data_IF_582677785258
#
_entry.id   IF_582677785258
#
_cell.length_a   1.000
_cell.length_b   1.000
_cell.length_c   1.000
_cell.angle_alpha   90.00
_cell.angle_beta   90.00
_cell.angle_gamma   90.00
#
_symmetry.space_group_name_H-M   'P 1'
#
loop_
_entity.id
_entity.type
_entity.pdbx_description
1 polymer ?
#
# COMPACT_ATOMS: atom_id res chain seq x y z
N UNK A 1 -6.37 17.44 0.26
CA UNK A 1 -5.59 18.41 0.43
C UNK A 1 -5.66 19.73 0.69
N UNK A 2 -6.57 20.50 0.03
CA UNK A 2 -7.14 21.79 0.08
C UNK A 2 -8.07 22.08 1.64
N UNK A 3 -8.37 21.11 2.32
CA UNK A 3 -9.07 21.38 3.53
C UNK A 3 -8.00 21.15 4.69
N UNK A 4 -7.29 20.86 4.58
CA UNK A 4 -6.18 20.45 5.56
C UNK A 4 -5.12 22.17 5.37
N UNK A 5 -4.47 22.38 4.10
CA UNK A 5 -3.60 23.65 4.12
C UNK A 5 -4.81 24.80 4.32
N UNK A 6 -6.23 24.77 4.15
CA UNK A 6 -7.16 25.93 4.70
C UNK A 6 -7.10 25.95 6.28
N UNK A 7 -6.71 24.84 7.20
CA UNK A 7 -7.07 24.85 8.37
C UNK A 7 -5.56 25.49 9.05
N UNK A 8 -4.08 25.24 8.58
CA UNK A 8 -3.05 25.52 8.45
C UNK A 8 -2.91 26.82 8.10
N UNK A 9 -3.25 27.02 7.30
CA UNK A 9 -2.36 28.41 6.78
C UNK A 9 -3.52 29.84 6.27
N UNK A 10 -4.32 29.23 6.59
CA UNK A 10 -5.75 30.17 6.22
C UNK A 10 -6.58 30.72 6.93
N UNK A 11 -7.01 29.60 7.49
CA UNK A 11 -8.03 29.78 9.39
C UNK A 11 -7.20 29.65 10.69
N UNK A 12 -5.79 29.22 10.86
CA UNK A 12 -4.87 29.30 11.69
C UNK A 12 -5.29 28.24 12.67
N UNK A 13 -6.12 27.16 12.38
CA UNK A 13 -6.71 26.51 13.28
C UNK A 13 -6.23 24.95 13.79
N UNK A 14 -4.53 25.07 13.24
CA UNK A 14 -3.67 23.97 13.14
C UNK A 14 -2.69 24.75 13.17
N UNK A 15 -1.72 23.84 13.88
CA UNK A 15 0.13 24.38 13.68
C UNK A 15 0.65 24.39 12.54
N UNK A 16 1.20 25.10 12.08
CA UNK A 16 2.29 26.39 12.92
C UNK A 16 0.74 27.05 12.70
N UNK A 17 -0.28 27.15 12.77
CA UNK A 17 -1.68 28.35 13.36
C UNK A 17 -1.11 29.85 12.37
N UNK A 18 -1.05 29.98 11.54
CA UNK A 18 -0.68 30.58 10.44
C UNK A 18 -2.14 31.32 9.57
N UNK A 19 -2.12 32.63 9.57
CA UNK A 19 -3.24 33.57 8.65
C UNK A 19 -2.91 35.02 8.56
N UNK A 20 -3.84 35.51 7.43
CA UNK A 20 -3.54 36.99 7.59
C UNK A 20 -4.05 38.09 8.54
N UNK A 21 -3.66 38.95 9.05
CA UNK A 21 -3.85 39.90 9.74
C UNK A 21 -4.86 40.51 9.34
N UNK A 22 -5.58 40.52 8.45
CA UNK A 22 -6.80 41.17 8.24
C UNK A 22 -8.30 40.31 8.20
N UNK A 23 -8.11 38.82 8.73
CA UNK A 23 -9.16 38.18 9.36
C UNK A 23 -8.86 37.86 10.83
N UNK A 24 -8.49 38.80 11.57
CA UNK A 24 -8.50 38.98 13.21
C UNK A 24 -8.49 37.96 13.65
N UNK A 25 -7.89 36.82 13.52
CA UNK A 25 -7.90 35.55 14.01
C UNK A 25 -6.37 35.75 15.15
N UNK A 26 -6.50 34.89 16.00
CA UNK A 26 -5.70 34.40 17.07
C UNK A 26 -3.96 33.74 16.22
N UNK A 27 -3.52 34.30 15.27
CA UNK A 27 -2.42 33.69 14.81
C UNK A 27 -1.41 34.11 14.62
N UNK A 28 -0.51 33.42 14.61
CA UNK A 28 0.84 33.69 14.88
C UNK A 28 1.70 34.88 13.42
N UNK A 29 0.94 34.64 12.38
CA UNK A 29 1.13 35.82 11.52
C UNK A 29 1.30 34.94 10.57
N UNK A 30 1.06 35.82 9.20
CA UNK A 30 1.58 34.80 7.66
C UNK A 30 0.54 35.51 6.44
N UNK A 31 0.40 34.78 5.50
CA UNK A 31 -0.06 35.16 4.65
C UNK A 31 -1.02 34.04 3.72
N UNK A 32 -2.31 34.36 4.21
CA UNK A 32 -3.19 33.33 3.32
C UNK A 32 -3.61 33.47 1.98
N UNK A 33 -3.03 34.23 1.42
CA UNK A 33 -2.68 33.85 -0.43
C UNK A 33 -2.22 33.79 -0.94
N UNK A 34 -0.71 33.22 0.29
CA UNK A 34 0.39 33.12 -0.73
C UNK A 34 1.05 31.34 0.58
N UNK A 35 0.42 31.67 1.64
CA UNK A 35 1.61 30.67 2.27
C UNK A 35 0.71 29.10 1.69
N UNK A 36 -0.42 28.85 1.83
CA UNK A 36 -0.76 27.31 0.98
C UNK A 36 -0.01 27.35 -0.20
N UNK A 37 0.02 28.04 -1.11
CA UNK A 37 0.60 27.97 -2.18
C UNK A 37 2.12 27.80 -2.37
N UNK A 38 2.77 28.48 -1.38
CA UNK A 38 4.50 28.23 -1.18
C UNK A 38 4.77 26.67 -0.64
N UNK A 39 3.68 26.52 0.54
CA UNK A 39 3.63 25.07 1.33
C UNK A 39 3.41 24.32 0.34
N UNK A 40 2.12 23.94 -0.59
CA UNK A 40 2.34 23.06 -1.64
C UNK A 40 3.77 22.71 -2.78
N UNK A 41 3.82 24.25 -3.14
CA UNK A 41 4.93 24.33 -4.16
C UNK A 41 6.42 23.38 -3.22
N UNK A 42 6.83 23.36 -2.22
CA UNK A 42 7.67 22.95 -1.49
C UNK A 42 7.18 21.21 -1.42
N UNK A 43 5.93 20.91 -0.86
CA UNK A 43 5.29 19.48 -0.82
C UNK A 43 5.15 18.86 -1.77
N UNK A 44 4.73 19.20 -3.31
CA UNK A 44 4.96 18.79 -4.52
C UNK A 44 6.73 17.82 -4.88
N UNK A 45 7.50 18.66 -4.86
CA UNK A 45 8.65 18.75 -5.11
C UNK A 45 9.63 17.48 -3.97
N UNK A 46 8.78 17.67 -2.83
CA UNK A 46 9.34 16.82 -1.98
C UNK A 46 9.01 15.08 -1.90
N UNK A 47 7.37 15.51 -2.34
CA UNK A 47 6.84 13.76 -2.57
C UNK A 47 7.41 13.42 -4.07
N UNK A 48 7.80 14.19 -4.99
CA UNK A 48 8.11 13.54 -6.45
C UNK A 48 9.48 13.40 -6.06
N UNK A 49 10.31 13.68 -5.14
CA UNK A 49 11.88 13.25 -4.89
C UNK A 49 11.35 11.66 -3.92
N UNK A 50 10.52 11.66 -3.07
CA UNK A 50 10.65 10.56 -2.29
C UNK A 50 10.06 9.04 -2.97
N UNK A 51 8.59 9.75 -3.65
CA UNK A 51 8.18 8.82 -4.54
C UNK A 51 9.42 8.11 -5.98
N UNK A 52 9.66 9.01 -6.36
CA UNK A 52 11.32 9.11 -7.24
C UNK A 52 12.20 7.80 -6.77
N UNK A 53 13.07 8.18 -5.38
CA UNK A 53 13.68 7.04 -4.25
C UNK A 53 13.50 5.77 -4.10
N UNK A 54 11.94 5.90 -3.96
CA UNK A 54 10.77 4.95 -3.80
C UNK A 54 11.04 3.77 -4.91
N UNK A 55 10.55 4.29 -6.22
CA UNK A 55 10.96 3.35 -7.12
C UNK A 55 12.22 2.91 -7.62
N UNK A 56 13.60 4.04 -7.15
CA UNK A 56 14.85 3.76 -8.52
C UNK A 56 15.21 2.57 -6.76
N UNK A 57 14.47 2.67 -5.54
CA UNK A 57 15.95 1.70 -4.45
C UNK A 57 14.97 0.87 -3.86
N UNK A 58 13.53 0.88 -3.58
CA UNK A 58 13.20 -0.12 -2.88
C UNK A 58 12.09 -0.96 -3.97
N UNK A 59 11.21 -0.38 -4.89
CA UNK A 59 10.49 -1.34 -5.46
C UNK A 59 11.53 -2.25 -6.48
N UNK A 60 12.93 -1.85 -6.72
CA UNK A 60 13.79 -2.11 -8.44
C UNK A 60 15.19 -3.06 -7.37
N UNK A 61 14.82 -3.54 -6.04
CA UNK A 61 16.84 -3.78 -5.53
C UNK A 61 16.53 -5.19 -6.30
N UNK A 62 15.47 -5.75 -6.26
CA UNK A 62 15.33 -7.12 -6.99
C UNK A 62 14.57 -6.92 -8.35
N UNK A 63 14.17 -6.25 -8.72
CA UNK A 63 13.72 -6.45 -10.22
C UNK A 63 14.48 -5.76 -11.16
N UNK A 64 15.33 -5.11 -10.84
CA UNK A 64 16.21 -4.26 -11.96
C UNK A 64 17.73 -5.36 -11.89
N UNK A 65 17.54 -6.92 -11.15
CA UNK A 65 18.46 -8.02 -11.26
C UNK A 65 17.90 -8.72 -12.08
N UNK A 66 16.36 -8.87 -12.05
CA UNK A 66 16.07 -9.86 -13.17
C UNK A 66 15.73 -9.50 -14.16
N UNK A 67 15.17 -8.19 -14.49
CA UNK A 67 15.24 -7.57 -15.81
C UNK A 67 16.41 -7.08 -16.58
N UNK A 68 17.64 -6.89 -15.89
CA UNK A 68 18.40 -5.76 -16.33
C UNK A 68 20.09 -6.58 -16.32
N UNK A 69 19.36 -7.59 -15.04
CA UNK A 69 21.13 -8.34 -14.52
C UNK A 69 22.06 -7.47 -13.65
N UNK A 70 21.74 -6.62 -12.98
CA UNK A 70 22.61 -5.67 -12.24
C UNK A 70 21.48 -4.76 -11.46
N UNK A 71 21.74 -4.72 -10.25
CA UNK A 71 21.60 -3.47 -9.45
C UNK A 71 20.99 -2.51 -9.15
N UNK A 72 20.03 -1.40 -9.06
CA UNK A 72 19.79 -0.18 -9.31
C UNK A 72 20.65 1.02 -9.26
N UNK A 73 21.31 1.67 -10.12
CA UNK A 73 22.38 2.19 -10.03
C UNK A 73 22.34 3.37 -9.33
N UNK A 74 21.22 4.05 -7.81
CA UNK A 74 21.06 4.33 -7.17
C UNK A 74 21.48 3.60 -5.62
N UNK A 75 21.60 1.99 -5.80
CA UNK A 75 22.10 1.53 -5.04
C UNK A 75 23.51 1.26 -5.23
N UNK A 76 23.87 1.45 -6.37
CA UNK A 76 25.50 0.87 -6.47
C UNK A 76 26.22 2.70 -6.06
N UNK A 77 25.92 3.46 -5.87
CA UNK A 77 25.96 4.76 -5.29
C UNK A 77 25.98 4.77 -4.23
N UNK A 78 25.10 4.76 -3.65
CA UNK A 78 24.65 4.41 -2.35
C UNK A 78 25.08 3.56 -1.45
N UNK A 79 25.20 2.58 -1.67
CA UNK A 79 25.60 0.79 -1.17
C UNK A 79 26.94 1.29 -1.26
N UNK A 80 27.52 1.59 -2.35
CA UNK A 80 28.78 1.07 -2.57
C UNK A 80 29.30 -0.29 -2.41
N UNK A 81 30.91 -0.10 -1.45
CA UNK A 81 31.42 -1.44 -1.47
C UNK A 81 30.98 -2.57 -1.37
N UNK A 82 29.55 -2.52 -0.23
CA UNK A 82 28.92 -3.74 0.18
C UNK A 82 28.05 -3.93 -0.32
N UNK A 83 27.93 -3.61 -1.48
CA UNK A 83 27.25 -4.25 -2.49
C UNK A 83 27.79 -5.17 -3.41
N UNK A 84 27.53 -6.68 -3.20
CA UNK A 84 28.06 -7.67 -3.96
C UNK A 84 28.13 -7.18 -5.60
N UNK A 85 29.24 -7.26 -5.99
CA UNK A 85 28.63 -7.40 -7.83
C UNK A 85 28.85 -8.69 -8.39
N UNK A 86 27.66 -8.49 -9.26
CA UNK A 86 27.46 -9.98 -9.89
C UNK A 86 28.33 -10.17 -11.21
N UNK A 87 28.91 -11.76 -11.80
CA UNK A 87 29.63 -11.82 -12.34
C UNK A 87 28.76 -12.01 -14.13
N UNK A 88 29.55 -11.81 -15.32
CA UNK A 88 28.99 -11.86 -16.46
C UNK A 88 27.66 -13.05 -16.31
N UNK A 89 28.33 -14.24 -15.51
CA UNK A 89 27.42 -15.31 -15.82
C UNK A 89 26.39 -15.31 -14.86
N UNK A 90 26.21 -15.09 -13.80
CA UNK A 90 25.57 -14.58 -12.98
C UNK A 90 24.23 -13.84 -13.19
N UNK A 91 24.59 -12.40 -14.11
CA UNK A 91 23.93 -11.36 -14.47
C UNK A 91 22.86 -12.62 -15.69
N UNK A 92 23.75 -12.85 -16.58
CA UNK A 92 23.17 -13.53 -18.11
C UNK A 92 21.93 -14.79 -17.26
N UNK A 93 22.07 -14.93 -15.89
CA UNK A 93 21.14 -15.91 -15.60
C UNK A 93 19.88 -15.49 -14.80
N UNK A 94 19.99 -14.05 -14.47
CA UNK A 94 19.05 -13.36 -13.41
C UNK A 94 17.78 -12.47 -14.73
N UNK A 95 19.19 -12.19 -15.96
CA UNK A 95 17.64 -11.29 -17.22
C UNK A 95 16.96 -12.34 -17.45
N UNK A 96 15.59 -12.35 -17.82
CA UNK A 96 14.13 -12.34 -17.33
C UNK A 96 14.16 -14.12 -16.76
N UNK A 97 14.67 -13.99 -15.76
CA UNK A 97 14.47 -15.45 -15.13
C UNK A 97 13.05 -15.31 -14.03
N UNK A 98 12.20 -14.91 -14.86
CA UNK A 98 10.80 -14.91 -14.62
C UNK A 98 9.61 -15.10 -15.37
N UNK A 99 8.81 -15.91 -15.18
CA UNK A 99 7.28 -15.83 -15.79
C UNK A 99 6.41 -14.86 -15.39
N UNK A 100 6.16 -15.08 -14.54
CA UNK A 100 5.39 -13.76 -13.72
C UNK A 100 5.91 -13.38 -12.30
N UNK A 101 5.28 -11.70 -12.02
CA UNK A 101 5.88 -11.40 -10.84
C UNK A 101 4.41 -11.29 -9.87
N UNK A 102 5.12 -12.04 -8.98
CA UNK A 102 3.98 -11.79 -7.59
C UNK A 102 4.51 -10.48 -6.93
N UNK A 103 3.34 -10.08 -6.09
CA UNK A 103 3.54 -8.39 -5.64
C UNK A 103 2.84 -8.49 -4.40
N UNK A 104 3.61 -8.47 -3.68
CA UNK A 104 3.34 -8.16 -1.92
C UNK A 104 2.88 -6.72 -1.75
N UNK A 105 1.90 -6.59 -1.56
CA UNK A 105 1.48 -4.75 -1.10
C UNK A 105 0.09 -4.54 -0.30
N UNK A 106 1.12 -3.90 1.04
CA UNK A 106 0.07 -3.75 1.65
C UNK A 106 -0.34 -2.37 2.51
N UNK A 107 0.74 -1.46 2.50
CA UNK A 107 0.93 -0.10 2.71
C UNK A 107 1.65 0.94 1.86
N UNK A 108 1.22 2.41 2.14
CA UNK A 108 2.07 2.89 1.49
C UNK A 108 2.72 3.89 2.65
N UNK A 109 4.22 4.01 2.83
CA UNK A 109 4.68 4.78 3.95
C UNK A 109 4.72 6.26 3.37
N UNK A 110 4.96 7.68 3.89
CA UNK A 110 5.59 8.77 3.56
C UNK A 110 7.08 8.49 3.92
N UNK A 111 8.37 9.02 2.76
CA UNK A 111 9.34 9.28 2.62
C UNK A 111 9.85 10.55 2.96
N UNK A 112 10.46 10.99 4.33
CA UNK A 112 11.15 12.06 4.05
C UNK A 112 13.13 11.95 3.84
N UNK A 113 13.34 13.05 3.32
CA UNK A 113 14.94 12.92 2.75
C UNK A 113 15.65 13.13 4.29
N UNK A 114 16.52 12.32 4.83
CA UNK A 114 17.28 12.44 5.80
C UNK A 114 18.71 12.51 5.22
N UNK A 115 19.33 13.73 5.73
CA UNK A 115 20.83 14.11 4.71
C UNK A 115 22.02 13.34 5.72
N UNK A 116 21.43 13.33 7.05
CA UNK A 116 23.13 13.05 7.95
C UNK A 116 22.23 12.01 8.47
N UNK A 117 23.51 11.22 9.30
CA UNK A 117 23.34 9.87 10.17
C UNK A 117 24.79 9.51 10.26
N UNK A 118 25.87 9.54 9.35
CA UNK A 118 27.30 8.16 9.20
C UNK A 118 27.30 7.58 10.54
N UNK A 119 26.50 7.42 11.67
CA UNK A 119 27.16 6.59 12.14
C UNK A 119 26.94 5.31 12.78
N UNK A 120 25.64 4.90 11.83
CA UNK A 120 25.22 3.27 12.01
C UNK A 120 24.03 2.98 10.52
N UNK A 121 25.07 2.69 9.31
CA UNK A 121 24.81 2.58 8.19
C UNK A 121 24.05 1.12 8.24
N UNK A 122 23.22 1.08 7.11
CA UNK A 122 22.45 -0.42 7.56
C UNK A 122 21.46 -0.64 6.34
N UNK A 123 21.01 -1.51 5.93
CA UNK A 123 19.91 -2.24 4.84
C UNK A 123 18.89 -1.17 4.82
N UNK A 124 18.26 -0.42 5.51
CA UNK A 124 17.24 0.35 6.44
C UNK A 124 17.71 1.54 6.14
N UNK A 125 18.92 2.14 6.37
CA UNK A 125 19.02 3.31 6.45
C UNK A 125 19.72 3.90 5.52
N UNK A 126 20.43 2.88 4.31
CA UNK A 126 21.04 3.33 3.47
C UNK A 126 20.20 3.98 2.26
N UNK A 127 18.89 3.99 2.31
CA UNK A 127 18.16 5.14 0.99
C UNK A 127 17.90 6.17 1.76
N UNK A 128 19.00 6.87 3.17
CA UNK A 128 18.59 8.22 3.59
C UNK A 128 17.40 8.95 4.03
N UNK A 129 16.29 7.89 4.21
CA UNK A 129 14.72 8.39 4.03
C UNK A 129 14.41 7.53 5.81
N UNK A 130 13.75 8.49 6.13
CA UNK A 130 12.60 8.42 7.21
C UNK A 130 11.30 7.50 7.08
N UNK A 131 11.07 7.04 7.40
CA UNK A 131 9.57 6.01 7.19
C UNK A 131 8.22 5.93 8.44
N UNK A 132 7.46 6.62 7.92
CA UNK A 132 6.61 6.17 9.33
C UNK A 132 5.41 4.98 9.20
N UNK A 133 5.29 4.26 9.68
CA UNK A 133 4.52 2.80 9.39
C UNK A 133 2.90 3.08 10.74
N UNK A 134 1.70 2.59 10.12
CA UNK A 134 0.71 2.53 10.69
C UNK A 134 0.07 1.26 11.20
N UNK A 135 -0.18 0.66 11.63
CA UNK A 135 -0.07 -1.07 12.54
C UNK A 135 -1.49 -1.18 13.22
N UNK A 136 -1.79 -1.77 12.59
CA UNK A 136 -3.70 -2.43 13.59
C UNK A 136 -3.12 -3.67 14.70
N UNK A 137 -3.49 -2.87 15.93
CA UNK A 137 -2.93 -3.91 17.10
C UNK A 137 -4.07 -5.09 17.74
N UNK A 138 -3.85 -6.53 17.70
CA UNK A 138 -5.17 -7.05 18.55
C UNK A 138 -5.68 -6.26 19.79
N UNK A 139 -6.54 -6.50 20.58
CA UNK A 139 -7.19 -6.38 21.43
C UNK A 139 -7.76 -7.78 22.29
N UNK A 140 -6.86 -8.33 22.88
CA UNK A 140 -7.35 -9.51 23.52
C UNK A 140 -8.28 -9.82 24.87
N UNK A 141 -8.74 -8.84 24.50
CA UNK A 141 -10.31 -8.58 25.38
C UNK A 141 -11.38 -8.48 24.49
N UNK A 142 -11.44 -8.69 23.49
CA UNK A 142 -12.63 -8.67 22.50
C UNK A 142 -13.21 -9.33 22.80
N UNK A 143 -14.81 -9.75 22.87
CA UNK A 143 -15.84 -11.07 22.82
C UNK A 143 -15.49 -12.03 21.34
N UNK A 144 -15.61 -12.68 21.51
CA UNK A 144 -15.50 -13.29 19.50
C UNK A 144 -16.90 -12.88 18.86
N UNK A 145 -17.75 -12.55 18.97
CA UNK A 145 -18.42 -11.87 18.11
C UNK A 145 -17.96 -10.04 18.18
N UNK A 146 -17.41 -9.83 18.52
CA UNK A 146 -16.68 -8.41 18.33
C UNK A 146 -15.22 -8.70 17.24
N UNK A 147 -15.10 -9.66 17.52
CA UNK A 147 -13.33 -10.25 17.28
C UNK A 147 -13.43 -10.29 15.20
N UNK A 148 -15.31 -10.98 15.15
CA UNK A 148 -15.52 -11.31 13.90
C UNK A 148 -15.90 -10.48 13.17
N UNK A 149 -16.33 -9.19 13.14
CA UNK A 149 -16.93 -8.12 13.29
C UNK A 149 -15.38 -7.29 12.33
N UNK A 150 -15.06 -7.40 11.38
CA UNK A 150 -14.06 -6.87 10.55
C UNK A 150 -14.10 -5.85 9.38
N UNK A 151 -14.97 -4.80 9.58
CA UNK A 151 -15.42 -3.99 8.73
C UNK A 151 -14.18 -3.45 7.84
N UNK A 152 -13.16 -2.90 8.85
CA UNK A 152 -11.72 -2.34 8.16
C UNK A 152 -11.19 -2.90 6.77
N UNK A 153 -10.93 -4.48 7.41
CA UNK A 153 -10.25 -5.43 6.43
C UNK A 153 -11.26 -5.49 5.34
N UNK A 154 -12.27 -5.42 5.06
CA UNK A 154 -13.40 -5.33 3.82
C UNK A 154 -13.63 -4.13 3.16
N UNK A 155 -13.40 -2.88 3.79
CA UNK A 155 -12.85 -1.94 3.20
C UNK A 155 -11.48 -1.74 2.81
N UNK A 156 -10.65 -2.28 3.13
CA UNK A 156 -9.47 -2.37 2.95
C UNK A 156 -8.76 -2.90 1.46
N UNK A 157 -9.69 -4.46 1.43
CA UNK A 157 -9.85 -5.05 0.19
C UNK A 157 -10.35 -4.73 -0.50
N UNK A 158 -11.68 -3.98 -0.47
CA UNK A 158 -12.68 -3.95 -1.91
C UNK A 158 -11.45 -2.12 -2.22
N UNK A 159 -11.56 -1.64 -1.56
CA UNK A 159 -10.65 0.08 -2.10
C UNK A 159 -9.35 -0.70 -3.01
N UNK A 160 -8.61 -1.69 -2.48
CA UNK A 160 -7.16 -2.62 -3.07
C UNK A 160 -7.87 -3.05 -4.41
N UNK A 161 -9.00 -3.74 -4.51
CA UNK A 161 -9.32 -4.22 -5.62
C UNK A 161 -9.89 -3.44 -6.52
N UNK A 162 -10.66 -2.45 -6.01
CA UNK A 162 -10.92 -1.30 -6.89
C UNK A 162 -9.79 -0.12 -7.47
N UNK A 163 -8.68 -0.18 -7.06
CA UNK A 163 -7.69 -0.03 -7.70
C UNK A 163 -6.51 -0.55 -8.57
N UNK A 164 -7.17 -1.72 -8.53
CA UNK A 164 -6.79 -2.92 -9.11
C UNK A 164 -7.20 -3.06 -10.49
N UNK A 165 -8.71 -2.72 -10.23
CA UNK A 165 -8.90 -2.50 -11.74
C UNK A 165 -9.27 -1.68 -12.71
N UNK A 166 -8.90 -0.55 -12.02
CA UNK A 166 -8.33 0.71 -12.38
C UNK A 166 -7.01 0.74 -13.32
N UNK A 167 -5.89 -0.05 -12.71
CA UNK A 167 -5.13 -0.42 -13.42
C UNK A 167 -4.64 -1.56 -14.52
N UNK A 168 -6.01 -2.33 -14.53
CA UNK A 168 -6.42 -3.41 -15.48
C UNK A 168 -6.69 -2.83 -16.68
N UNK A 169 -8.36 -1.67 -16.38
CA UNK A 169 -8.06 -0.60 -17.35
C UNK A 169 -7.33 0.24 -17.90
N UNK A 170 -6.48 0.39 -17.16
CA UNK A 170 -5.26 1.27 -17.71
C UNK A 170 -3.83 0.49 -18.32
N UNK A 171 -4.24 -1.01 -19.34
CA UNK A 171 -3.71 -1.58 -19.59
C UNK A 171 -2.28 -2.31 -18.83
N UNK A 172 -2.38 -2.63 -17.57
CA UNK A 172 -1.86 -3.58 -16.44
C UNK A 172 -2.15 -5.04 -16.54
N UNK A 173 -0.97 -5.41 -16.64
CA UNK A 173 -1.66 -7.15 -17.22
C UNK A 173 -0.97 -7.45 -16.01
N UNK A 174 -2.17 -7.65 -14.68
CA UNK A 174 -2.51 -8.35 -13.39
C UNK A 174 -3.56 -9.58 -13.97
N UNK A 175 -3.09 -10.99 -13.67
CA UNK A 175 -4.31 -11.88 -13.30
C UNK A 175 -4.66 -12.43 -11.91
N UNK A 176 -4.26 -11.98 -11.19
CA UNK A 176 -5.05 -12.63 -9.61
C UNK A 176 -4.68 -11.75 -9.29
N UNK A 177 -5.59 -12.09 -7.43
CA UNK A 177 -5.71 -11.23 -6.67
C UNK A 177 -5.35 -11.66 -5.34
N UNK A 178 -4.44 -12.01 -4.47
CA UNK A 178 -4.40 -13.30 -3.28
C UNK A 178 -3.96 -12.36 -1.65
N UNK A 179 -5.82 -12.78 -1.03
CA UNK A 179 -6.00 -12.17 0.00
C UNK A 179 -4.78 -12.40 1.22
N UNK A 180 -4.02 -11.79 1.89
CA UNK A 180 -3.14 -12.30 3.11
C UNK A 180 -4.12 -12.09 4.59
N UNK A 181 -5.35 -12.77 5.05
CA UNK A 181 -4.54 -14.23 5.22
C UNK A 181 -5.61 -14.87 5.01
N UNK A 182 -5.96 -16.47 4.61
CA UNK A 182 -6.95 -17.28 4.57
C UNK A 182 -7.27 -17.45 6.25
N UNK A 183 -6.39 -18.01 6.85
CA UNK A 183 -6.79 -18.26 8.75
C UNK A 183 -5.54 -17.26 9.21
N UNK A 184 -6.09 -16.67 10.54
CA UNK A 184 -5.60 -16.40 11.71
C UNK A 184 -4.28 -17.10 12.31
N UNK A 185 -3.13 -16.59 11.91
CA UNK A 185 -1.66 -17.34 11.49
C UNK A 185 -0.77 -16.97 13.14
N UNK A 186 0.42 -17.38 12.66
CA UNK A 186 1.65 -16.86 13.30
C UNK A 186 2.55 -15.68 12.69
N UNK A 187 2.53 -14.59 13.09
CA UNK A 187 2.88 -13.17 12.29
C UNK A 187 3.97 -12.95 12.93
N UNK A 188 4.97 -13.76 12.60
CA UNK A 188 6.95 -13.42 12.95
C UNK A 188 7.26 -12.87 14.11
N UNK A 189 7.79 -11.39 14.48
CA UNK A 189 7.74 -10.89 15.47
C UNK A 189 6.48 -10.32 16.52
N UNK A 190 5.42 -10.29 15.95
CA UNK A 190 4.30 -10.29 16.63
C UNK A 190 3.62 -11.42 16.92
N UNK A 191 4.43 -12.37 16.81
CA UNK A 191 4.01 -13.61 16.91
C UNK A 191 1.65 -14.02 17.04
N UNK A 192 1.23 -14.37 18.27
CA UNK A 192 -0.43 -14.24 17.69
C UNK A 192 -1.17 -13.07 18.53
N UNK A 193 -0.02 -12.23 18.18
CA UNK A 193 -0.52 -10.26 18.60
C UNK A 193 -1.18 -9.39 17.96
N UNK A 194 -1.36 -9.76 16.73
CA UNK A 194 -2.05 -9.96 15.39
C UNK A 194 -2.98 -10.69 14.56
N UNK A 195 -4.24 -10.36 13.94
CA UNK A 195 -4.77 -11.69 13.67
C UNK A 195 -4.94 -10.88 11.94
N UNK A 196 -4.52 -11.49 11.12
CA UNK A 196 -4.85 -11.22 9.42
C UNK A 196 -5.88 -11.82 8.68
N UNK A 197 -6.60 -13.08 9.29
CA UNK A 197 -6.82 -14.07 8.26
C UNK A 197 -8.34 -13.64 8.16
N UNK A 198 -9.42 -13.91 7.30
CA UNK A 198 -10.73 -13.83 6.79
C UNK A 198 -11.40 -14.75 7.52
N UNK A 199 -10.87 -15.97 8.06
CA UNK A 199 -11.13 -16.81 9.48
C UNK A 199 -10.44 -16.46 10.53
N UNK A 200 -11.46 -16.15 11.37
CA UNK A 200 -10.86 -16.37 12.68
C UNK A 200 -10.56 -17.78 13.38
N UNK A 201 -9.54 -17.76 13.97
CA UNK A 201 -9.17 -19.14 14.52
C UNK A 201 -8.98 -18.99 16.24
N UNK A 202 -9.54 -19.77 16.75
CA UNK A 202 -9.63 -20.12 17.96
C UNK A 202 -8.22 -21.00 18.53
N UNK A 203 -7.78 -20.44 19.21
CA UNK A 203 -5.91 -20.83 19.37
C UNK A 203 -6.76 -21.65 21.05
N UNK A 204 -7.74 -21.29 22.09
CA UNK A 204 -8.00 -21.93 22.82
C UNK A 204 -8.96 -23.29 23.33
N UNK A 205 -9.28 -23.04 21.52
CA UNK A 205 -10.96 -24.37 21.21
C UNK A 205 -9.91 -25.21 20.24
N UNK A 206 -9.39 -25.93 20.42
CA UNK A 206 -8.70 -27.12 19.37
C UNK A 206 -8.96 -26.01 18.10
N UNK A 207 -8.27 -24.92 18.05
CA UNK A 207 -7.88 -23.92 16.65
C UNK A 207 -9.34 -24.36 15.71
N UNK A 208 -10.43 -24.06 16.50
CA UNK A 208 -11.94 -23.87 15.54
C UNK A 208 -11.73 -22.42 14.86
N UNK A 209 -12.10 -22.71 13.51
CA UNK A 209 -12.01 -21.68 12.69
C UNK A 209 -13.87 -20.79 12.67
N UNK A 210 -13.66 -19.79 12.28
CA UNK A 210 -14.91 -19.10 12.25
C UNK A 210 -14.68 -17.83 11.50
N UNK A 211 -15.79 -18.25 10.38
CA UNK A 211 -15.69 -16.83 9.26
C UNK A 211 -16.03 -15.54 9.84
N UNK A 212 -15.15 -14.40 9.53
CA UNK A 212 -15.46 -13.18 9.73
C UNK A 212 -16.16 -12.44 8.63
N UNK A 213 -16.60 -11.11 8.69
CA UNK A 213 -17.82 -10.74 7.99
C UNK A 213 -16.45 -10.61 6.67
N UNK A 214 -15.59 -10.30 6.57
CA UNK A 214 -14.33 -10.28 5.21
C UNK A 214 -14.70 -11.67 4.97
N UNK A 215 -14.51 -12.63 5.28
CA UNK A 215 -15.10 -14.30 4.66
C UNK A 215 -16.06 -14.33 3.74
N UNK A 216 -17.57 -13.71 4.52
CA UNK A 216 -18.66 -13.61 4.09
C UNK A 216 -19.06 -12.73 2.70
N UNK A 217 -18.35 -11.40 3.07
CA UNK A 217 -17.76 -10.63 2.29
C UNK A 217 -17.45 -11.10 0.72
N UNK A 218 -15.99 -11.52 0.77
CA UNK A 218 -15.24 -12.26 0.13
C UNK A 218 -16.49 -13.09 -1.10
N UNK A 219 -16.86 -14.34 -0.59
CA UNK A 219 -18.29 -15.54 -0.71
C UNK A 219 -19.07 -14.45 -1.45
N UNK A 220 -19.64 -13.41 -1.31
CA UNK A 220 -20.88 -13.02 -1.96
C UNK A 220 -20.34 -11.98 -3.30
N UNK A 221 -18.88 -11.57 -2.60
CA UNK A 221 -18.41 -10.67 -3.96
C UNK A 221 -18.04 -11.65 -5.49
N UNK A 222 -17.51 -12.77 -5.20
CA UNK A 222 -17.02 -13.79 -5.52
C UNK A 222 -18.57 -14.37 -6.70
N UNK A 223 -19.77 -14.53 -5.99
CA UNK A 223 -20.79 -15.24 -6.48
C UNK A 223 -21.75 -14.30 -7.47
N UNK A 224 -21.54 -13.13 -7.16
CA UNK A 224 -21.63 -11.80 -8.10
C UNK A 224 -21.49 -11.83 -9.44
N UNK A 225 -20.18 -12.52 -9.88
CA UNK A 225 -19.88 -12.78 -10.84
C UNK A 225 -20.47 -13.61 -11.60
N UNK A 226 -20.84 -14.97 -11.22
CA UNK A 226 -21.73 -15.64 -11.62
C UNK A 226 -23.20 -15.92 -12.02
N UNK A 227 -23.75 -14.62 -11.34
CA UNK A 227 -24.95 -13.69 -11.39
C UNK A 227 -25.29 -13.21 -12.98
N UNK A 228 -23.86 -11.89 -13.07
CA UNK A 228 -24.01 -11.45 -13.92
C UNK A 228 -23.30 -12.60 -15.27
N UNK A 229 -22.81 -13.46 -15.65
CA UNK A 229 -22.63 -14.48 -16.24
C UNK A 229 -23.54 -14.79 -16.94
N UNK A 230 -24.38 -15.69 -15.99
CA UNK A 230 -25.72 -16.42 -16.09
C UNK A 230 -26.96 -15.72 -17.00
N UNK A 231 -26.48 -14.05 -16.25
CA UNK A 231 -27.47 -12.87 -17.14
C UNK A 231 -27.42 -13.03 -18.49
N UNK A 232 -26.01 -12.82 -19.07
CA UNK A 232 -25.47 -12.63 -19.77
C UNK A 232 -25.51 -13.72 -20.79
N UNK A 233 -25.68 -14.56 -20.40
CA UNK A 233 -26.06 -16.39 -21.29
C UNK A 233 -26.98 -16.20 -21.79
N UNK A 234 -28.12 -16.28 -20.68
CA UNK A 234 -29.31 -15.87 -21.20
C UNK A 234 -29.93 -15.09 -21.77
N UNK A 235 -29.16 -13.66 -22.15
CA UNK A 235 -29.34 -12.54 -23.19
C UNK A 235 -29.03 -12.85 -24.53
N UNK A 236 -28.39 -13.77 -24.31
CA UNK A 236 -27.52 -14.33 -25.83
C UNK A 236 -28.45 -15.24 -26.28
N UNK A 237 -28.93 -16.17 -25.55
CA UNK A 237 -30.09 -17.33 -26.32
C UNK A 237 -31.39 -16.62 -26.85
N UNK A 238 -31.78 -15.80 -26.30
CA UNK A 238 -32.97 -15.13 -26.56
C UNK A 238 -32.97 -14.62 -28.06
N UNK A 239 -32.10 -14.02 -28.87
CA UNK A 239 -31.78 -13.36 -29.63
C UNK A 239 -31.19 -14.57 -30.99
N UNK A 240 -31.31 -15.83 -30.58
CA UNK A 240 -31.26 -16.47 -31.75
C UNK A 240 -32.36 -17.45 -32.12
N UNK A 241 -33.52 -17.24 -31.74
CA UNK A 241 -34.89 -17.43 -31.54
C UNK A 241 -35.79 -17.03 -32.28
N UNK A 242 -35.14 -15.91 -33.13
CA UNK A 242 -36.27 -15.13 -33.99
C UNK A 242 -35.76 -14.96 -35.33
N UNK A 243 -35.21 -16.10 -35.97
CA UNK A 243 -34.63 -16.10 -37.23
C UNK A 243 -34.75 -17.68 -37.79
N UNK A 244 -36.11 -17.91 -37.68
CA UNK A 244 -36.83 -19.35 -38.45
C UNK A 244 -38.62 -19.05 -38.36
#
# INVERSE_FOLDING_TARGET
MELLQGGYYVLGLFAPGRCSNWQNRNCTGGNSATEPYLVTHHQLPAHAAAAKLYKEKYQVLFMDPLVYGNYPHSMQSLVGNRLPKFTKKQSNRLKGSFDFIGLNYYTANYAANAPDGHHNTSFLTDSHTHISRINELNDPKLSLEKALVDNQRIDNHNHHLYYLHTAIKDGVNVKGYFAWSLLDNFEWSDAYTVRFGIYYVDYKNRLKRYPKLSALWFKNFLRAKEVSVLKHKFSMDHTKLSSA
#
